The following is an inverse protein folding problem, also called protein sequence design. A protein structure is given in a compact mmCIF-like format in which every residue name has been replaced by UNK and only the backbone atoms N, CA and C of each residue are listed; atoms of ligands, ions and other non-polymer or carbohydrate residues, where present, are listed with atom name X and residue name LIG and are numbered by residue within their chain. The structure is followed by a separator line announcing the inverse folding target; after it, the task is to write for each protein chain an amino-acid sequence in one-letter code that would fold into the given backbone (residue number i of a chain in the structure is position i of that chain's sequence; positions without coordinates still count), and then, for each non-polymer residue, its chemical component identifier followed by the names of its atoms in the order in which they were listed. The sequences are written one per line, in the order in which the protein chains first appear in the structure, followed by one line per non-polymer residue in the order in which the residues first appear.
data_IF_002604429516
#
_entry.id   IF_002604429516
#
_cell.length_a   1.000
_cell.length_b   1.000
_cell.length_c   1.000
_cell.angle_alpha   90.00
_cell.angle_beta   90.00
_cell.angle_gamma   90.00
#
_symmetry.space_group_name_H-M   'P 1'
#
loop_
_entity.id
_entity.type
_entity.pdbx_description
1 polymer ?
#
# COMPACT_ATOMS: atom_id res chain seq x y z
N UNK A 1 2.65 11.84 -4.47
CA UNK A 1 3.78 12.45 -3.91
C UNK A 1 5.07 12.13 -4.33
N UNK A 2 5.81 10.82 -4.26
CA UNK A 2 7.34 11.19 -4.72
C UNK A 2 7.39 11.50 -6.14
N UNK A 3 6.29 10.91 -6.92
CA UNK A 3 6.42 11.37 -8.45
C UNK A 3 6.29 12.80 -8.10
N UNK A 4 5.86 13.98 -7.49
CA UNK A 4 5.43 15.18 -7.66
C UNK A 4 6.86 16.10 -7.15
N UNK A 5 7.39 15.25 -6.01
CA UNK A 5 8.54 16.11 -5.15
C UNK A 5 9.65 15.73 -6.50
N UNK A 6 10.14 14.79 -6.91
CA UNK A 6 10.87 14.02 -8.02
C UNK A 6 10.90 14.27 -9.64
N UNK A 7 9.58 14.92 -10.26
CA UNK A 7 9.35 15.61 -11.64
C UNK A 7 9.57 14.16 -12.12
N UNK A 8 9.58 12.83 -11.56
CA UNK A 8 9.70 11.42 -12.84
C UNK A 8 8.88 10.43 -12.12
N UNK A 9 8.14 9.79 -13.01
CA UNK A 9 7.56 8.53 -12.55
C UNK A 9 8.27 7.06 -11.88
N UNK A 10 7.30 6.94 -10.87
CA UNK A 10 8.17 5.89 -9.92
C UNK A 10 8.74 5.02 -11.26
N UNK A 11 8.39 4.38 -12.08
CA UNK A 11 9.55 3.19 -13.14
C UNK A 11 10.98 3.88 -13.26
N UNK A 12 11.49 5.50 -13.39
CA UNK A 12 12.47 5.49 -13.67
C UNK A 12 13.01 5.99 -12.51
N UNK A 13 12.77 6.07 -11.35
CA UNK A 13 13.20 5.85 -10.20
C UNK A 13 14.05 4.98 -9.97
N UNK A 14 12.86 3.55 -10.19
CA UNK A 14 13.81 1.93 -10.14
C UNK A 14 14.80 2.04 -10.86
N UNK A 15 14.56 2.31 -12.29
CA UNK A 15 15.38 2.07 -13.32
C UNK A 15 16.67 2.57 -13.40
N UNK A 16 17.09 4.17 -12.33
CA UNK A 16 18.17 4.80 -12.01
C UNK A 16 18.96 4.78 -10.59
N UNK A 17 17.73 4.49 -9.73
CA UNK A 17 18.19 4.11 -8.22
C UNK A 17 17.77 2.95 -7.92
N UNK A 18 17.17 1.44 -8.23
CA UNK A 18 16.99 0.60 -8.36
C UNK A 18 15.84 0.54 -6.75
N UNK A 19 15.64 -1.11 -6.57
CA UNK A 19 14.17 -0.80 -5.52
C UNK A 19 14.42 -0.03 -4.22
N UNK A 20 15.59 -0.13 -3.83
CA UNK A 20 16.42 0.47 -2.32
C UNK A 20 16.24 2.17 -2.50
N UNK A 21 16.96 2.28 -3.56
CA UNK A 21 16.95 3.92 -3.80
C UNK A 21 15.34 4.56 -3.65
N UNK A 22 14.21 3.46 -4.31
CA UNK A 22 12.88 4.20 -4.11
C UNK A 22 12.22 4.25 -2.60
N UNK A 23 13.09 3.10 -1.85
CA UNK A 23 12.41 2.98 -0.73
C UNK A 23 12.94 3.70 0.56
N UNK A 24 14.30 4.48 0.29
CA UNK A 24 14.48 5.27 1.07
C UNK A 24 13.89 6.16 0.93
N UNK A 25 13.17 6.94 -0.98
CA UNK A 25 12.33 7.99 -0.95
C UNK A 25 11.33 8.04 0.35
N UNK A 26 10.62 6.79 -0.47
CA UNK A 26 8.95 6.12 0.20
C UNK A 26 8.91 6.41 1.87
N UNK A 27 10.43 5.96 2.60
CA UNK A 27 9.90 5.91 4.04
C UNK A 27 10.39 7.53 4.54
N UNK A 28 10.77 8.56 3.65
CA UNK A 28 11.19 9.79 4.04
C UNK A 28 9.53 10.40 3.73
N UNK A 29 9.19 10.05 2.60
CA UNK A 29 7.30 10.48 2.19
C UNK A 29 6.89 10.59 3.36
N UNK A 30 6.54 9.04 3.58
CA UNK A 30 5.70 8.51 4.81
C UNK A 30 5.86 9.32 6.20
N UNK A 31 7.59 9.30 6.47
CA UNK A 31 7.61 10.17 7.91
C UNK A 31 7.13 11.19 7.67
N UNK A 32 7.48 12.09 6.98
CA UNK A 32 7.02 13.44 6.77
C UNK A 32 5.38 13.82 6.81
N UNK A 33 4.30 13.11 5.96
CA UNK A 33 3.13 13.06 5.97
C UNK A 33 2.46 12.56 7.10
N UNK A 34 2.67 11.34 7.61
CA UNK A 34 2.20 10.85 9.26
C UNK A 34 2.50 11.67 10.11
N UNK A 35 3.37 12.78 10.38
CA UNK A 35 3.68 13.33 11.10
C UNK A 35 2.69 15.02 11.35
N UNK A 36 1.79 14.75 10.05
CA UNK A 36 0.91 15.69 9.63
C UNK A 36 -0.61 15.69 10.14
N UNK A 37 -1.12 16.39 10.76
CA UNK A 37 -2.54 15.94 10.62
C UNK A 37 -3.83 16.27 9.32
N UNK A 38 -4.91 15.52 9.45
CA UNK A 38 -5.82 15.80 8.77
C UNK A 38 -5.91 15.14 7.73
N UNK A 39 -4.94 14.10 7.24
CA UNK A 39 -4.15 13.19 6.29
C UNK A 39 -4.79 11.87 5.65
N UNK A 40 -5.30 11.96 4.56
CA UNK A 40 -5.01 10.35 3.96
C UNK A 40 -3.87 9.99 3.31
N UNK A 41 -3.22 9.26 3.86
CA UNK A 41 -2.19 8.40 3.10
C UNK A 41 -2.67 7.02 2.20
N UNK A 42 -2.42 6.91 1.00
CA UNK A 42 -2.63 5.88 0.53
C UNK A 42 -1.18 5.51 -0.43
N UNK A 43 -0.81 4.32 0.44
CA UNK A 43 1.11 3.86 0.32
C UNK A 43 0.94 2.91 -0.60
N UNK A 44 2.12 2.74 -1.46
CA UNK A 44 2.27 1.42 -2.11
C UNK A 44 2.36 0.40 -1.03
N UNK A 45 2.35 -1.03 -1.59
CA UNK A 45 2.37 -1.99 -1.47
C UNK A 45 3.43 -2.68 -0.47
N UNK A 46 4.90 -1.60 -1.10
CA UNK A 46 5.80 -2.07 -0.37
C UNK A 46 6.48 -1.10 0.93
N UNK A 47 5.22 -0.69 1.27
CA UNK A 47 6.27 0.73 1.89
C UNK A 47 6.12 0.04 3.99
N UNK A 48 5.07 -1.05 3.84
CA UNK A 48 5.10 -1.85 4.98
C UNK A 48 6.46 -2.72 5.46
N UNK A 49 7.48 -2.75 3.95
CA UNK A 49 8.19 -3.90 4.23
C UNK A 49 8.81 -3.28 5.66
N UNK A 50 9.38 -2.19 5.62
CA UNK A 50 10.55 -1.16 6.03
C UNK A 50 10.37 -1.44 8.06
N UNK A 51 10.34 -1.95 9.08
CA UNK A 51 9.97 -1.45 10.66
C UNK A 51 9.85 -0.45 10.89
N UNK A 52 10.97 0.95 10.23
CA UNK A 52 10.67 2.09 10.76
C UNK A 52 9.05 2.68 9.90
N UNK A 53 8.94 2.50 8.72
CA UNK A 53 7.76 2.59 7.93
C UNK A 53 6.31 2.03 8.88
N UNK A 54 6.24 1.17 9.47
CA UNK A 54 5.09 0.47 10.05
C UNK A 54 5.20 1.00 11.40
N UNK A 55 6.49 1.28 12.25
CA UNK A 55 6.02 2.51 13.42
C UNK A 55 5.54 3.88 13.00
N UNK A 56 6.01 4.33 12.02
CA UNK A 56 5.57 5.53 12.16
C UNK A 56 4.28 5.68 11.06
N UNK A 57 3.79 4.76 10.69
CA UNK A 57 2.23 4.89 10.19
C UNK A 57 1.20 4.46 11.50
N UNK A 58 1.54 3.15 12.43
CA UNK A 58 0.93 3.26 13.62
C UNK A 58 0.61 4.55 14.54
N UNK A 59 2.02 5.05 14.66
CA UNK A 59 1.65 6.01 15.13
C UNK A 59 1.21 7.56 14.68
N UNK A 60 1.16 7.37 13.50
CA UNK A 60 0.47 8.78 13.04
C UNK A 60 -0.91 8.91 12.83
N UNK A 61 -1.73 7.52 12.56
CA UNK A 61 -3.02 7.06 12.54
C UNK A 61 -3.77 6.40 12.67
N UNK A 62 -5.17 5.75 11.85
CA UNK A 62 -5.30 4.78 11.89
C UNK A 62 -4.99 3.85 10.51
N UNK A 63 -4.71 2.83 10.42
CA UNK A 63 -4.10 1.94 9.51
C UNK A 63 -5.13 0.88 9.13
N UNK A 64 -5.55 1.28 7.58
CA UNK A 64 -6.44 0.40 7.20
C UNK A 64 -5.74 -0.36 5.95
N UNK A 65 -5.95 -1.70 6.37
CA UNK A 65 -5.65 -3.09 5.25
C UNK A 65 -7.06 -2.99 4.54
N UNK A 66 -6.44 -2.62 3.19
CA UNK A 66 -7.52 -3.95 2.09
C UNK A 66 -6.85 -4.69 1.17
N UNK A 67 -7.48 -5.78 2.02
CA UNK A 67 -7.67 -7.17 1.64
C UNK A 67 -7.59 -7.50 0.30
N UNK A 68 -6.93 -8.08 -0.41
CA UNK A 68 -7.39 -8.37 -2.08
C UNK A 68 -6.94 -9.41 -1.99
N UNK A 69 -7.18 -10.71 -2.90
CA UNK A 69 -6.76 -12.15 -3.20
C UNK A 69 -5.65 -11.94 -4.13
N UNK A 70 -4.81 -12.05 -4.33
CA UNK A 70 -3.78 -13.00 -5.69
C UNK A 70 -4.31 -12.44 -6.91
N UNK A 71 -5.73 -13.69 -7.13
CA UNK A 71 -6.27 -13.99 -8.09
C UNK A 71 -6.93 -12.03 -8.78
N UNK A 72 -7.73 -11.96 -7.66
CA UNK A 72 -8.19 -10.66 -8.05
C UNK A 72 -7.10 -9.04 -8.68
N UNK A 73 -6.00 -9.32 -7.56
CA UNK A 73 -5.01 -8.49 -7.67
C UNK A 73 -4.47 -8.33 -9.47
N UNK A 74 -4.31 -9.83 -9.70
CA UNK A 74 -3.80 -10.37 -10.92
C UNK A 74 -4.50 -9.68 -12.17
N UNK A 75 -5.77 -9.73 -12.18
CA UNK A 75 -6.64 -9.03 -12.71
C UNK A 75 -7.28 -7.56 -13.15
N UNK A 76 -6.92 -6.77 -11.91
CA UNK A 76 -6.75 -5.57 -11.41
C UNK A 76 -5.33 -4.97 -12.10
N UNK A 77 -4.25 -5.39 -11.99
CA UNK A 77 -2.73 -5.37 -12.14
C UNK A 77 -2.04 -5.47 -13.53
N UNK A 78 -2.68 -6.49 -14.21
CA UNK A 78 -2.03 -7.58 -15.45
C UNK A 78 -1.79 -6.62 -16.29
N UNK A 79 -2.67 -5.07 -16.61
CA UNK A 79 -2.59 -4.53 -17.82
C UNK A 79 -2.02 -2.81 -17.02
N UNK A 80 -0.81 -2.91 -16.17
CA UNK A 80 -0.70 -1.67 -15.67
C UNK A 80 0.69 -1.44 -15.44
N UNK A 81 1.06 -0.75 -16.79
CA UNK A 81 2.57 -0.32 -16.63
C UNK A 81 3.81 0.00 -15.60
N UNK A 82 2.26 0.65 -14.46
CA UNK A 82 3.52 1.40 -13.46
C UNK A 82 3.74 0.33 -12.49
N UNK A 83 4.05 -0.78 -12.33
CA UNK A 83 4.08 -1.54 -11.55
C UNK A 83 5.04 -2.46 -11.91
N UNK A 84 6.64 -1.71 -11.61
CA UNK A 84 8.09 -2.73 -11.67
C UNK A 84 8.11 -4.22 -11.30
N UNK A 85 7.62 -4.07 -9.79
CA UNK A 85 7.73 -5.96 -9.56
C UNK A 85 7.26 -6.81 -10.07
N UNK A 86 6.01 -6.53 -11.01
CA UNK A 86 4.92 -7.13 -11.53
C UNK A 86 5.86 -7.63 -13.21
N UNK A 87 6.63 -6.64 -14.16
CA UNK A 87 7.50 -6.89 -14.81
C UNK A 87 8.50 -8.06 -14.85
N UNK A 88 7.67 -9.12 -15.00
CA UNK A 88 8.35 -10.27 -14.87
C UNK A 88 7.28 -11.54 -15.34
N UNK A 89 8.06 -12.98 -16.06
CA UNK A 89 7.74 -13.76 -16.83
C UNK A 89 6.67 -14.47 -16.06
N UNK A 90 6.28 -14.75 -14.79
CA UNK A 90 5.01 -15.25 -14.57
C UNK A 90 4.53 -13.86 -13.38
N UNK A 91 3.83 -13.12 -13.73
CA UNK A 91 3.59 -12.19 -12.74
C UNK A 91 1.94 -12.71 -11.74
N UNK A 92 1.63 -13.43 -12.05
CA UNK A 92 0.54 -14.28 -11.14
C UNK A 92 1.21 -15.33 -9.65
N UNK A 93 2.12 -16.03 -10.31
CA UNK A 93 3.27 -16.50 -9.13
C UNK A 93 3.66 -15.08 -8.29
N UNK A 94 4.25 -14.62 -9.16
CA UNK A 94 4.96 -13.40 -8.50
C UNK A 94 4.10 -12.15 -7.35
N UNK A 95 2.44 -11.91 -7.66
CA UNK A 95 1.68 -11.79 -6.84
C UNK A 95 1.47 -12.53 -5.47
N UNK A 96 1.69 -14.22 -5.48
CA UNK A 96 1.05 -15.25 -4.55
C UNK A 96 2.30 -14.62 -3.66
N UNK A 97 3.92 -14.26 -4.08
CA UNK A 97 4.96 -14.82 -3.46
C UNK A 97 4.86 -13.16 -2.57
N UNK A 98 4.34 -12.09 -3.40
CA UNK A 98 4.45 -10.90 -2.65
C UNK A 98 2.82 -10.74 -1.87
N UNK A 99 1.89 -11.42 -1.59
CA UNK A 99 0.96 -11.56 -1.03
C UNK A 99 1.50 -12.34 0.23
N UNK A 100 1.92 -13.84 -0.02
CA UNK A 100 2.56 -14.33 1.49
C UNK A 100 3.30 -13.77 1.83
N UNK A 101 4.58 -13.06 1.35
CA UNK A 101 5.32 -12.37 2.33
C UNK A 101 4.45 -10.79 3.19
N UNK A 102 4.14 -10.43 2.16
CA UNK A 102 3.25 -9.11 3.32
C UNK A 102 2.36 -9.01 3.87
N UNK A 103 1.02 -10.21 3.34
CA UNK A 103 0.18 -10.02 4.53
C UNK A 103 0.34 -10.39 5.96
N UNK A 104 1.15 -10.76 6.22
CA UNK A 104 0.91 -10.67 7.72
C UNK A 104 2.09 -9.31 8.42
N UNK A 105 2.75 -8.87 7.66
CA UNK A 105 3.02 -7.16 7.91
C UNK A 105 2.26 -6.18 8.31
N UNK A 106 1.27 -6.22 6.86
CA UNK A 106 -0.45 -5.52 7.20
C UNK A 106 -1.02 -5.96 7.90
N UNK A 107 -1.27 -6.92 8.92
CA UNK A 107 -2.11 -7.26 9.55
C UNK A 107 -1.43 -6.97 10.74
N UNK A 108 0.07 -7.15 11.17
CA UNK A 108 0.83 -6.95 12.27
C UNK A 108 0.41 -5.08 12.47
N UNK A 109 -0.11 -3.82 11.28
CA UNK A 109 -0.30 -2.77 11.78
C UNK A 109 -1.41 -2.44 11.38
N UNK A 110 -2.36 -3.17 10.87
CA UNK A 110 -3.92 -2.72 10.19
C UNK A 110 -4.60 -2.69 11.93
N UNK A 111 -5.05 -1.46 12.21
CA UNK A 111 -6.26 -1.14 12.95
C UNK A 111 -7.52 -1.67 12.21
N UNK A 112 -7.74 -1.40 11.20
CA UNK A 112 -8.41 -2.13 10.27
C UNK A 112 -8.66 -3.05 9.43
N UNK A 113 -9.37 -4.46 8.95
CA UNK A 113 -8.70 -5.12 7.66
C UNK A 113 -10.33 -4.85 7.42
N UNK A 114 -10.39 -4.50 5.88
CA UNK A 114 -11.03 -4.31 5.05
C UNK A 114 -11.12 -5.89 3.87
N UNK A 115 -12.25 -6.74 3.70
CA UNK A 115 -11.91 -7.66 2.66
C UNK A 115 -12.70 -7.16 1.05
N UNK A 116 -11.91 -7.26 0.38
CA UNK A 116 -12.44 -6.62 -0.81
C UNK A 116 -13.01 -8.07 -1.34
N UNK A 117 -13.82 -7.81 -1.15
CA UNK A 117 -14.75 -9.47 -1.99
C UNK A 117 -15.36 -9.13 -3.65
N UNK A 118 -14.78 -8.85 -4.57
CA UNK A 118 -14.97 -8.77 -5.84
C UNK A 118 -16.08 -7.66 -5.98
N UNK A 119 -16.68 -6.67 -5.31
CA UNK A 119 -17.89 -5.42 -5.23
C UNK A 119 -17.29 -4.44 -5.88
N UNK A 120 -18.28 -3.20 -6.03
CA UNK A 120 -17.69 -1.95 -6.28
C UNK A 120 -16.86 -0.91 -5.70
N UNK A 121 -16.23 -0.36 -5.92
CA UNK A 121 -15.80 0.49 -5.41
C UNK A 121 -16.44 1.66 -4.72
N UNK A 122 -17.64 1.47 -4.64
CA UNK A 122 -18.64 2.34 -3.32
C UNK A 122 -18.90 1.46 -2.76
N UNK A 123 -19.00 0.44 -2.74
CA UNK A 123 -19.52 -1.14 -1.45
C UNK A 123 -17.79 -0.89 -0.64
N UNK A 124 -16.82 -0.73 -1.09
CA UNK A 124 -15.86 -0.78 -0.63
C UNK A 124 -15.87 0.11 0.25
N UNK A 125 -15.78 1.58 0.07
CA UNK A 125 -15.41 3.03 0.59
C UNK A 125 -17.06 2.78 1.62
N UNK A 126 -17.80 2.32 1.41
CA UNK A 126 -19.23 2.26 2.47
C UNK A 126 -18.76 1.36 3.83
N UNK A 127 -18.19 0.38 3.09
CA UNK A 127 -17.30 -1.11 4.26
C UNK A 127 -15.81 0.51 5.25
N UNK A 128 -15.18 0.46 4.28
CA UNK A 128 -14.24 1.27 5.30
C UNK A 128 -14.99 2.22 6.22
N UNK A 129 -16.16 3.14 5.52
CA UNK A 129 -16.54 4.28 6.27
C UNK A 129 -17.28 3.89 7.60
N UNK A 130 -17.96 2.51 7.61
CA UNK A 130 -18.72 2.20 8.41
C UNK A 130 -17.50 1.22 9.84
N UNK A 131 -16.42 0.84 9.35
CA UNK A 131 -15.55 0.58 10.62
C UNK A 131 -15.21 1.90 10.99
N UNK A 132 -14.59 2.99 10.28
CA UNK A 132 -14.42 4.12 10.86
C UNK A 132 -14.99 4.63 11.82
N UNK A 133 -16.37 4.51 11.60
CA UNK A 133 -17.30 5.13 12.75
C UNK A 133 -17.67 3.67 13.54
N UNK A 134 -17.34 2.62 13.59
CA UNK A 134 -17.46 2.31 14.39
C UNK A 134 -15.99 2.43 16.30
N UNK A 135 -14.90 2.42 15.25
CA UNK A 135 -13.82 2.80 16.12
C UNK A 135 -14.27 4.07 16.60
N UNK A 136 -14.54 5.17 15.96
CA UNK A 136 -14.71 6.59 16.65
C UNK A 136 -16.03 6.16 17.43
N UNK A 137 -16.86 5.65 17.89
CA UNK A 137 -17.81 5.30 18.81
C UNK A 137 -17.51 4.74 20.34
N UNK A 138 -15.96 3.98 20.19
CA UNK A 138 -15.79 3.26 21.08
C UNK A 138 -14.76 3.45 22.02
#
# INVERSE_FOLDING_TARGET
EIEARTGVRIPVIFDIEGEQGFRDRESKVISELAGQSDQIIATGGGAILRPENRAVLRQGGTVIYLNVLPSQLYERTRLDPNRPLLQVEDPRQKLVDLFNQRDPLYREVADIIVDSLGGSIAQLVKQVERQLQKQCAA
#
